data_IF_867471654656
#
_entry.id   IF_867471654656
#
_cell.length_a   1.000
_cell.length_b   1.000
_cell.length_c   1.000
_cell.angle_alpha   90.00
_cell.angle_beta   90.00
_cell.angle_gamma   90.00
#
_symmetry.space_group_name_H-M   'P 1'
#
loop_
_entity.id
_entity.type
_entity.pdbx_description
1 polymer ?
#
# COMPACT_ATOMS: atom_id res chain seq x y z
N UNK A 1 2.22 19.87 32.43
CA UNK A 1 2.08 18.70 32.10
C UNK A 1 1.52 18.37 30.92
N UNK A 2 2.55 17.63 29.89
CA UNK A 2 2.00 16.85 28.72
C UNK A 2 1.02 16.22 29.00
N UNK A 3 -0.32 16.22 28.48
CA UNK A 3 -1.56 15.42 28.44
C UNK A 3 -1.31 14.21 27.61
N UNK A 4 -0.47 13.40 28.12
CA UNK A 4 -0.16 11.35 27.67
C UNK A 4 -1.26 11.28 26.90
N UNK A 5 -2.66 10.93 27.39
CA UNK A 5 -3.70 10.51 26.64
C UNK A 5 -4.05 11.30 25.65
N UNK A 6 -3.98 12.79 25.52
CA UNK A 6 -4.56 13.77 24.62
C UNK A 6 -3.36 13.23 22.79
N UNK A 7 -2.05 12.77 23.34
CA UNK A 7 -0.66 12.34 22.35
C UNK A 7 -1.40 11.30 22.02
N UNK A 8 -1.93 10.09 22.93
CA UNK A 8 -2.12 8.35 22.32
C UNK A 8 -3.47 8.59 21.60
N UNK A 9 -4.19 9.35 21.99
CA UNK A 9 -5.79 9.63 21.13
C UNK A 9 -5.23 9.95 19.56
N UNK A 10 -4.36 11.16 19.62
CA UNK A 10 -4.15 11.85 18.49
C UNK A 10 -3.48 11.11 17.45
N UNK A 11 -2.46 10.02 17.95
CA UNK A 11 -1.59 8.89 17.57
C UNK A 11 -2.74 7.88 16.68
N UNK A 12 -3.45 7.34 17.41
CA UNK A 12 -4.72 6.49 17.04
C UNK A 12 -5.27 7.13 15.56
N UNK A 13 -5.76 8.10 15.71
CA UNK A 13 -6.23 8.80 14.98
C UNK A 13 -5.09 8.91 13.40
N UNK A 14 -4.35 9.27 13.57
CA UNK A 14 -3.49 9.04 12.62
C UNK A 14 -2.92 8.00 12.24
N UNK A 15 -2.98 6.81 12.92
CA UNK A 15 -2.54 5.36 12.08
C UNK A 15 -4.60 4.93 11.40
N UNK A 16 -5.37 5.34 12.07
CA UNK A 16 -6.48 5.04 11.62
C UNK A 16 -6.88 5.78 10.13
N UNK A 17 -6.50 6.89 10.11
CA UNK A 17 -6.78 7.50 8.85
C UNK A 17 -5.24 7.12 7.67
N UNK A 18 -4.06 6.36 7.98
CA UNK A 18 -3.21 5.71 7.55
C UNK A 18 -3.86 4.43 6.95
N UNK A 19 -4.31 3.33 8.09
CA UNK A 19 -4.85 2.62 7.52
C UNK A 19 -6.31 2.68 6.53
N UNK A 20 -6.84 3.39 6.64
CA UNK A 20 -8.10 3.53 6.05
C UNK A 20 -6.89 4.27 4.14
N UNK A 21 -6.40 4.75 4.33
CA UNK A 21 -5.15 5.42 3.14
C UNK A 21 -4.71 3.84 2.15
N UNK A 22 -4.09 3.44 3.51
CA UNK A 22 -3.83 1.57 2.42
C UNK A 22 -4.93 1.13 2.01
N UNK A 23 -6.34 0.65 2.79
CA UNK A 23 -7.28 0.47 2.17
C UNK A 23 -7.59 0.61 0.40
N UNK A 24 -8.01 2.19 0.78
CA UNK A 24 -8.15 2.93 -0.72
C UNK A 24 -6.98 2.78 -1.70
N UNK A 25 -5.92 2.69 -1.52
CA UNK A 25 -4.73 2.61 -2.43
C UNK A 25 -4.96 0.87 -2.99
N UNK A 26 -4.49 0.12 -1.93
CA UNK A 26 -5.57 -1.35 -2.75
C UNK A 26 -6.45 -1.68 -3.35
N UNK A 27 -7.80 -1.25 -3.07
CA UNK A 27 -8.92 -1.32 -3.72
C UNK A 27 -8.93 -0.34 -5.19
N UNK A 28 -8.35 0.95 -4.99
CA UNK A 28 -8.09 1.79 -6.64
C UNK A 28 -6.94 0.73 -7.39
N UNK A 29 -6.02 0.17 -6.95
CA UNK A 29 -5.20 -0.69 -7.66
C UNK A 29 -5.77 -1.78 -8.04
N UNK A 30 -6.53 -2.51 -7.45
CA UNK A 30 -7.03 -3.83 -7.71
C UNK A 30 -8.79 -3.55 -8.53
N UNK A 31 -8.60 -2.52 -8.06
CA UNK A 31 -10.42 -2.52 -9.22
C UNK A 31 -9.67 -1.43 -10.77
N UNK A 32 -8.88 -1.15 -10.45
CA UNK A 32 -8.09 -0.63 -11.78
C UNK A 32 -7.68 -1.66 -12.31
N UNK A 33 -6.94 -2.58 -11.85
CA UNK A 33 -6.44 -4.00 -12.48
C UNK A 33 -7.50 -4.49 -13.06
N UNK A 34 -8.41 -5.01 -12.65
CA UNK A 34 -9.56 -5.83 -12.93
C UNK A 34 -10.25 -4.74 -14.21
N UNK A 35 -10.63 -3.68 -14.10
CA UNK A 35 -11.25 -2.57 -15.28
C UNK A 35 -10.28 -2.74 -16.29
N UNK A 36 -8.75 -2.11 -16.28
CA UNK A 36 -7.90 -2.59 -17.38
C UNK A 36 -8.10 -4.06 -17.89
N UNK A 37 -7.88 -5.21 -17.32
CA UNK A 37 -8.01 -6.60 -17.98
C UNK A 37 -9.39 -6.77 -18.85
N UNK A 38 -10.58 -6.19 -18.17
CA UNK A 38 -12.15 -6.53 -18.45
C UNK A 38 -12.19 -5.66 -19.88
N UNK A 39 -11.78 -4.68 -20.16
CA UNK A 39 -11.96 -3.47 -21.21
C UNK A 39 -10.87 -3.34 -22.05
N UNK A 40 -9.84 -3.96 -21.99
CA UNK A 40 -8.42 -4.01 -23.41
C UNK A 40 -7.82 -3.22 -22.36
N UNK A 41 -8.15 -2.07 -21.70
CA UNK A 41 -7.41 -0.94 -21.62
C UNK A 41 -5.78 -0.44 -21.67
N UNK A 42 -4.68 -0.12 -22.12
CA UNK A 42 -3.57 0.07 -22.38
C UNK A 42 -2.63 -0.31 -21.51
N UNK A 43 -1.78 -0.97 -22.08
CA UNK A 43 -0.60 -1.77 -20.19
C UNK A 43 0.41 -0.85 -20.28
N UNK A 44 -0.27 0.37 -20.55
CA UNK A 44 0.71 1.51 -19.66
C UNK A 44 0.59 1.92 -18.03
N UNK A 45 -1.08 1.34 -17.81
CA UNK A 45 -1.96 1.47 -16.93
C UNK A 45 -1.07 0.67 -15.65
N UNK A 46 -0.88 -0.60 -16.41
CA UNK A 46 0.06 -1.81 -15.71
C UNK A 46 0.54 -1.33 -14.94
N UNK A 47 1.49 -1.00 -14.96
CA UNK A 47 2.94 -0.87 -13.90
C UNK A 47 2.11 0.21 -13.09
N UNK A 48 1.82 1.85 -13.39
CA UNK A 48 1.39 2.02 -11.92
C UNK A 48 0.45 1.76 -11.30
N UNK A 49 -0.29 0.52 -11.72
CA UNK A 49 -1.59 -0.02 -10.72
C UNK A 49 -1.10 -1.04 -9.93
N UNK A 50 0.31 -1.77 -10.30
CA UNK A 50 0.86 -2.93 -9.62
C UNK A 50 1.40 -1.83 -8.74
N UNK A 51 2.34 -1.00 -8.82
CA UNK A 51 3.27 -0.08 -7.98
C UNK A 51 2.31 0.69 -6.91
N UNK A 52 0.81 0.80 -7.26
CA UNK A 52 0.17 1.88 -6.16
C UNK A 52 -0.45 0.46 -5.25
N UNK A 53 -0.75 -1.14 -5.66
CA UNK A 53 -0.73 -2.12 -5.13
C UNK A 53 0.27 -2.37 -4.45
N UNK A 54 1.33 -2.49 -4.65
CA UNK A 54 2.23 -2.90 -3.82
C UNK A 54 3.00 -1.65 -2.45
N UNK A 55 2.76 -0.91 -2.81
CA UNK A 55 2.85 0.63 -2.24
C UNK A 55 1.70 0.51 -0.91
N UNK A 56 0.35 -0.31 -1.08
CA UNK A 56 -0.46 -0.67 -0.52
C UNK A 56 -0.38 -1.46 0.29
N UNK A 57 0.83 -2.59 0.40
CA UNK A 57 1.19 -3.52 1.13
C UNK A 57 2.29 -3.02 2.29
N UNK A 58 3.55 -2.29 1.50
CA UNK A 58 4.32 -1.69 2.46
C UNK A 58 3.62 -1.22 3.43
N UNK A 59 2.72 -0.12 3.13
CA UNK A 59 1.93 0.71 4.23
C UNK A 59 1.09 -0.60 5.83
N UNK A 60 0.72 -1.64 4.82
CA UNK A 60 -0.24 -2.64 5.94
C UNK A 60 1.05 -2.89 6.54
N UNK A 61 1.94 -3.51 5.64
CA UNK A 61 3.52 -3.91 6.86
C UNK A 61 4.06 -3.18 8.08
N UNK A 62 4.04 -1.99 7.35
CA UNK A 62 4.55 -1.13 8.47
C UNK A 62 3.14 -0.75 9.71
N UNK A 63 2.53 -1.03 9.36
CA UNK A 63 0.98 -0.84 9.97
C UNK A 63 1.18 -1.95 11.31
N UNK A 64 1.57 -3.12 10.64
CA UNK A 64 1.40 -4.36 11.38
C UNK A 64 2.86 -4.74 12.00
N UNK A 65 3.67 -3.53 12.08
CA UNK A 65 4.86 -3.30 13.17
C UNK A 65 6.37 -3.66 12.30
N UNK A 66 6.06 -3.80 10.87
CA UNK A 66 7.53 -4.30 10.14
C UNK A 66 8.38 -2.71 10.16
N UNK A 67 9.45 -3.16 10.38
CA UNK A 67 10.35 -1.67 9.58
C UNK A 67 10.15 -1.25 8.24
N UNK A 68 10.21 0.13 7.74
CA UNK A 68 9.93 0.18 6.31
C UNK A 68 10.66 -0.13 5.45
N UNK A 69 12.15 -0.10 5.82
CA UNK A 69 13.15 -0.95 4.71
C UNK A 69 12.81 -2.54 4.27
N UNK A 70 12.40 -3.08 5.40
CA UNK A 70 12.16 -4.34 5.53
C UNK A 70 10.58 -4.54 4.90
N UNK A 71 9.48 -3.97 4.80
CA UNK A 71 7.92 -3.34 4.20
C UNK A 71 8.54 -2.88 2.61
N UNK A 72 9.28 -2.59 2.15
CA UNK A 72 9.80 -1.90 0.73
C UNK A 72 10.74 -3.06 0.17
N UNK A 73 11.35 -3.82 0.63
CA UNK A 73 12.46 -4.55 0.53
C UNK A 73 11.13 -5.73 -0.04
N UNK A 74 10.42 -6.43 0.92
CA UNK A 74 9.75 -7.70 0.52
C UNK A 74 8.43 -7.35 -0.48
N UNK A 75 7.84 -6.26 -0.83
CA UNK A 75 6.78 -5.76 -1.65
C UNK A 75 7.45 -5.13 -2.58
N UNK A 76 8.18 -4.69 -2.81
CA UNK A 76 8.98 -3.75 -3.90
C UNK A 76 10.50 -4.10 -4.48
N UNK A 77 10.91 -4.72 -4.26
CA UNK A 77 12.03 -5.46 -4.69
C UNK A 77 11.48 -6.28 -5.41
N UNK A 78 11.28 -5.71 -7.30
CA UNK A 78 11.12 -6.59 -8.42
C UNK A 78 11.97 -8.21 -8.25
N UNK A 79 11.00 -9.07 -8.29
CA UNK A 79 11.29 -10.56 -8.75
C UNK A 79 11.49 -10.62 -10.11
N UNK A 80 12.66 -10.88 -10.49
CA UNK A 80 13.34 -10.81 -11.83
C UNK A 80 12.69 -12.02 -12.09
N UNK A 81 10.93 -11.50 -12.70
CA UNK A 81 10.48 -12.84 -13.65
C UNK A 81 11.67 -12.93 -14.88
N UNK A 82 12.97 -12.74 -14.62
CA UNK A 82 13.44 -13.92 -15.88
C UNK A 82 13.95 -15.05 -15.70
N UNK A 83 12.89 -15.83 -15.30
CA UNK A 83 12.98 -17.35 -15.04
C UNK A 83 11.85 -17.92 -15.78
N UNK A 84 11.06 -17.34 -16.61
CA UNK A 84 10.35 -19.19 -17.68
C UNK A 84 9.98 -18.45 -18.91
#
# INVERSE_FOLDING_TARGET
MINKDQIIKAQKEKIERIEQLQEKLHKLSTLGLLTKKLLGLPNELEKPLKVTHDISHVIKDVLDGMSPSEAIKQNMTEVDEEEE
#
